data_IF_122241897833
#
_entry.id   IF_122241897833
#
_cell.length_a   1.000
_cell.length_b   1.000
_cell.length_c   1.000
_cell.angle_alpha   90.00
_cell.angle_beta   90.00
_cell.angle_gamma   90.00
#
_symmetry.space_group_name_H-M   'P 1'
#
loop_
_entity.id
_entity.type
_entity.pdbx_description
1 polymer ?
#
# COMPACT_ATOMS: atom_id res chain seq x y z
N UNK A 1 16.15 56.82 -9.35
CA UNK A 1 16.06 57.44 -7.71
C UNK A 1 14.79 57.72 -7.16
N UNK A 2 15.01 56.96 -5.81
CA UNK A 2 13.52 56.43 -5.31
C UNK A 2 12.72 55.05 -5.30
N UNK A 3 13.17 54.36 -4.66
CA UNK A 3 12.77 52.66 -4.72
C UNK A 3 11.12 52.65 -4.24
N UNK A 4 10.41 52.40 -5.56
CA UNK A 4 9.09 52.03 -5.44
C UNK A 4 8.57 50.70 -5.54
N UNK A 5 8.23 49.66 -4.90
CA UNK A 5 7.34 48.79 -5.34
C UNK A 5 7.83 47.35 -4.55
N UNK A 6 7.47 47.36 -2.80
CA UNK A 6 7.57 46.78 -1.88
C UNK A 6 6.05 46.42 -1.67
N UNK A 7 5.84 45.07 -2.59
CA UNK A 7 4.22 44.81 -2.82
C UNK A 7 4.18 43.97 -4.17
N UNK A 8 4.91 42.89 -3.88
CA UNK A 8 3.87 41.42 -4.50
C UNK A 8 4.98 40.60 -4.88
N UNK A 9 4.87 39.42 -4.13
CA UNK A 9 5.89 38.10 -4.44
C UNK A 9 5.56 37.23 -3.07
N UNK A 10 4.32 36.59 -3.26
CA UNK A 10 4.46 35.04 -3.49
C UNK A 10 5.15 34.15 -3.04
N UNK A 11 5.20 34.08 -1.61
CA UNK A 11 5.30 32.80 -0.67
C UNK A 11 3.73 31.95 -0.94
N UNK A 12 3.06 31.67 -1.41
CA UNK A 12 2.31 30.43 -0.87
C UNK A 12 2.61 29.47 0.32
N UNK A 13 2.51 30.02 1.36
CA UNK A 13 1.85 28.98 2.53
C UNK A 13 0.97 27.96 1.97
N UNK A 14 2.01 27.05 1.61
CA UNK A 14 0.39 25.89 1.21
C UNK A 14 0.58 25.35 2.41
N UNK A 15 -0.41 25.77 3.18
CA UNK A 15 -1.30 25.05 4.21
C UNK A 15 -1.67 23.71 3.29
N UNK A 16 -0.74 22.87 3.66
CA UNK A 16 -0.94 21.18 3.53
C UNK A 16 -2.03 20.92 4.41
N UNK A 17 -3.24 20.85 3.74
CA UNK A 17 -4.23 20.37 4.75
C UNK A 17 -4.17 18.72 4.49
N UNK A 18 -3.91 18.27 6.10
CA UNK A 18 -3.89 16.87 6.67
C UNK A 18 -4.29 15.95 5.54
N UNK A 19 -4.38 14.96 4.66
CA UNK A 19 -4.80 14.62 3.76
C UNK A 19 -5.50 13.68 4.16
N UNK A 20 -6.55 13.19 3.77
CA UNK A 20 -7.71 12.40 4.00
C UNK A 20 -6.94 11.22 4.13
N UNK A 21 -6.60 10.64 5.06
CA UNK A 21 -5.44 8.67 4.83
C UNK A 21 -6.96 7.80 4.58
N UNK A 22 -6.57 6.50 4.69
CA UNK A 22 -7.68 5.40 4.91
C UNK A 22 -7.84 5.44 6.40
N UNK A 23 -8.92 4.90 6.74
CA UNK A 23 -9.33 4.93 7.89
C UNK A 23 -8.16 3.56 8.63
N UNK A 24 -7.83 4.24 10.06
CA UNK A 24 -6.84 3.90 10.70
C UNK A 24 -7.41 2.64 11.93
N UNK A 25 -8.76 2.42 11.69
CA UNK A 25 -9.57 1.79 12.82
C UNK A 25 -8.86 -0.26 12.64
N UNK A 26 -7.95 -0.31 11.69
CA UNK A 26 -7.35 -1.80 11.31
C UNK A 26 -5.98 -1.59 11.80
N UNK A 27 -5.35 -0.51 11.86
CA UNK A 27 -4.42 -0.26 11.97
C UNK A 27 -3.30 -1.48 13.24
N UNK A 28 -3.92 -1.59 14.18
CA UNK A 28 -3.62 -2.75 15.43
C UNK A 28 -3.60 -3.90 14.82
N UNK A 29 -3.64 -4.33 13.63
CA UNK A 29 -3.35 -5.74 13.71
C UNK A 29 -2.16 -5.86 13.48
N UNK A 30 -1.63 -7.12 14.01
CA UNK A 30 -0.11 -7.69 13.58
C UNK A 30 0.07 -8.26 12.78
N UNK A 31 0.53 -7.45 11.66
CA UNK A 31 0.40 -8.15 9.86
C UNK A 31 1.56 -9.19 10.06
N UNK A 32 2.80 -9.62 11.57
CA UNK A 32 3.43 -10.50 11.26
C UNK A 32 2.96 -12.04 12.37
N UNK A 33 1.80 -11.59 12.86
CA UNK A 33 1.17 -12.87 13.28
C UNK A 33 0.26 -13.09 11.89
N UNK A 34 -0.43 -12.62 11.08
CA UNK A 34 -1.49 -12.94 10.13
C UNK A 34 -0.19 -13.71 9.28
N UNK A 35 1.21 -13.16 8.90
CA UNK A 35 1.97 -13.89 7.96
C UNK A 35 2.48 -15.37 7.76
N UNK A 36 3.02 -15.33 9.68
CA UNK A 36 3.31 -16.54 10.12
C UNK A 36 2.38 -17.80 10.06
N UNK A 37 0.96 -17.54 10.66
CA UNK A 37 0.14 -18.27 9.98
C UNK A 37 -0.62 -18.54 8.98
N UNK A 38 -0.44 -20.01 8.52
CA UNK A 38 -0.94 -20.15 6.90
C UNK A 38 -2.32 -20.24 6.66
N UNK A 39 -3.43 -20.56 8.21
CA UNK A 39 -4.55 -20.46 7.91
C UNK A 39 -5.00 -18.59 7.67
N UNK A 40 -4.50 -17.85 8.44
CA UNK A 40 -4.82 -16.10 8.44
C UNK A 40 -4.35 -15.75 7.56
N UNK A 41 -3.11 -16.12 6.82
CA UNK A 41 -2.67 -15.67 5.11
C UNK A 41 -3.46 -16.42 4.11
N UNK A 42 -4.16 -17.35 4.48
CA UNK A 42 -4.82 -18.12 2.91
C UNK A 42 -6.35 -17.33 2.93
N UNK A 43 -6.60 -16.77 4.48
CA UNK A 43 -7.95 -16.52 4.09
C UNK A 43 -7.79 -15.28 3.98
N UNK A 44 -7.23 -13.88 4.12
CA UNK A 44 -6.29 -13.14 3.05
C UNK A 44 -6.41 -13.24 1.80
N UNK A 45 -5.73 -13.84 1.21
CA UNK A 45 -5.49 -14.15 0.06
C UNK A 45 -6.64 -14.63 -0.78
N UNK A 46 -7.17 -15.47 -0.05
CA UNK A 46 -8.47 -16.15 -0.89
C UNK A 46 -10.07 -15.02 -0.92
N UNK A 47 -9.59 -13.74 -0.07
CA UNK A 47 -10.61 -12.75 0.03
C UNK A 47 -10.13 -11.82 -0.93
N UNK A 48 -8.84 -11.73 -1.08
CA UNK A 48 -8.32 -10.55 -2.05
C UNK A 48 -8.64 -11.13 -3.44
N UNK A 49 -8.63 -12.96 -3.35
CA UNK A 49 -8.64 -13.09 -5.12
C UNK A 49 -10.14 -13.82 -5.06
N UNK A 50 -11.06 -13.15 -4.57
CA UNK A 50 -12.50 -13.27 -4.73
C UNK A 50 -13.14 -14.93 -4.36
N UNK A 51 -12.06 -15.83 -3.75
CA UNK A 51 -12.00 -16.89 -3.64
C UNK A 51 -12.42 -17.67 -2.19
N UNK A 52 -12.63 -16.67 -1.47
CA UNK A 52 -13.37 -16.96 -0.37
C UNK A 52 -13.76 -15.66 0.91
N UNK A 53 -14.60 -15.80 2.02
CA UNK A 53 -15.09 -14.89 2.64
C UNK A 53 -13.85 -14.00 3.39
N UNK A 54 -14.57 -12.62 3.30
CA UNK A 54 -13.35 -11.34 3.80
C UNK A 54 -13.91 -11.10 5.34
N UNK A 55 -12.75 -11.06 6.09
CA UNK A 55 -13.35 -10.35 7.03
C UNK A 55 -13.37 -9.07 7.43
N UNK A 56 -14.01 -8.20 8.08
CA UNK A 56 -14.19 -6.55 7.77
C UNK A 56 -12.65 -5.81 7.57
N UNK A 57 -11.55 -6.13 8.10
CA UNK A 57 -11.08 -5.70 8.17
C UNK A 57 -10.20 -6.05 6.47
N UNK A 58 -10.41 -7.19 6.13
CA UNK A 58 -9.79 -8.07 4.73
C UNK A 58 -10.57 -7.62 3.69
N UNK A 59 -11.72 -6.86 4.00
CA UNK A 59 -12.49 -6.16 2.73
C UNK A 59 -12.34 -4.90 2.59
N UNK A 60 -11.94 -4.20 4.04
CA UNK A 60 -11.40 -2.63 4.32
C UNK A 60 -9.94 -2.31 2.87
N UNK A 61 -9.03 -3.54 3.19
CA UNK A 61 -7.82 -3.39 2.14
C UNK A 61 -8.41 -3.68 0.74
N UNK A 62 -9.44 -5.16 1.00
CA UNK A 62 -9.25 -5.61 -0.20
C UNK A 62 -9.87 -4.08 -1.60
N UNK A 63 -10.95 -2.80 -0.51
CA UNK A 63 -11.65 -1.63 -1.48
C UNK A 63 -10.53 -0.70 -1.43
N UNK A 64 -9.45 -0.92 -0.90
CA UNK A 64 -8.27 0.27 -0.81
C UNK A 64 -7.40 -0.14 -1.63
N UNK A 65 -6.82 -1.22 -1.69
CA UNK A 65 -6.26 -1.49 -2.39
C UNK A 65 -5.50 -1.06 -4.26
N UNK A 66 -6.46 -1.51 -4.74
CA UNK A 66 -6.73 -1.34 -6.62
C UNK A 66 -5.96 0.82 -6.26
N UNK A 67 -6.66 1.31 -5.34
CA UNK A 67 -6.55 3.23 -5.14
C UNK A 67 -5.18 3.28 -4.26
N UNK A 68 -4.40 2.54 -3.49
CA UNK A 68 -3.10 2.66 -3.11
C UNK A 68 -2.33 2.06 -4.37
N UNK A 69 -2.53 1.31 -4.92
CA UNK A 69 -1.49 1.11 -5.88
C UNK A 69 -1.89 1.39 -7.23
N UNK A 70 -2.50 2.57 -7.72
CA UNK A 70 -2.72 3.69 -8.89
C UNK A 70 -2.12 4.65 -7.25
N UNK A 71 -2.25 5.20 -6.37
CA UNK A 71 -1.91 6.34 -6.34
C UNK A 71 -0.36 6.46 -5.12
N UNK A 72 0.41 5.32 -5.32
CA UNK A 72 1.78 5.26 -4.50
C UNK A 72 0.94 4.86 -2.83
N UNK A 73 -0.10 4.85 -2.59
CA UNK A 73 0.21 4.47 -0.95
C UNK A 73 -0.09 6.04 -0.41
N UNK A 74 -0.52 7.03 -1.18
CA UNK A 74 -0.62 8.46 -0.91
C UNK A 74 -1.31 8.88 0.36
N UNK A 75 -2.56 8.06 0.35
CA UNK A 75 -3.41 8.08 1.44
C UNK A 75 -3.19 6.98 2.71
N UNK A 76 -1.49 6.18 2.69
CA UNK A 76 -1.68 4.95 4.00
C UNK A 76 -1.28 5.93 4.73
N UNK A 77 -1.97 5.05 5.71
CA UNK A 77 -1.09 5.46 6.90
C UNK A 77 0.43 5.17 7.65
N UNK A 78 0.99 5.75 8.23
CA UNK A 78 2.51 5.05 8.54
C UNK A 78 3.02 3.92 9.05
N UNK A 79 1.69 3.57 9.37
CA UNK A 79 1.49 1.71 10.09
C UNK A 79 1.26 0.86 9.02
N UNK A 80 0.19 1.33 7.59
CA UNK A 80 -0.36 0.66 6.28
C UNK A 80 1.17 0.41 5.43
N UNK A 81 1.91 1.44 5.50
CA UNK A 81 2.87 1.83 4.66
C UNK A 81 4.21 0.80 4.75
N UNK A 82 4.49 0.80 6.20
CA UNK A 82 5.15 0.02 7.05
C UNK A 82 4.54 -1.53 6.75
N UNK A 83 3.53 -1.92 7.51
CA UNK A 83 2.93 -2.94 7.02
C UNK A 83 2.92 -3.56 5.33
N UNK A 84 2.77 -2.49 4.78
CA UNK A 84 2.50 -3.06 3.70
C UNK A 84 4.05 -3.61 2.86
N UNK A 85 4.93 -3.05 3.26
CA UNK A 85 6.68 -3.37 2.80
C UNK A 85 6.84 -4.90 3.78
N UNK A 86 6.32 -5.04 4.98
CA UNK A 86 6.32 -6.20 5.45
C UNK A 86 6.17 -7.38 4.75
N UNK A 87 4.44 -7.35 4.39
CA UNK A 87 4.26 -8.01 3.76
C UNK A 87 4.07 -8.69 2.08
N UNK A 88 4.76 -7.44 1.37
CA UNK A 88 5.82 -7.49 -0.28
C UNK A 88 6.75 -8.25 0.40
N UNK A 89 7.70 -7.88 1.61
CA UNK A 89 8.86 -8.89 1.26
C UNK A 89 8.98 -10.28 1.86
N UNK A 90 7.63 -10.47 2.47
CA UNK A 90 7.07 -12.05 2.70
C UNK A 90 6.84 -12.78 1.61
N UNK A 91 5.68 -12.18 0.93
CA UNK A 91 5.46 -12.68 -0.34
C UNK A 91 5.73 -13.07 -1.34
N UNK A 92 6.81 -11.87 -1.70
CA UNK A 92 8.31 -12.29 -2.87
C UNK A 92 9.02 -12.95 -2.17
N UNK A 93 9.47 -13.02 -1.06
CA UNK A 93 10.65 -14.20 -1.09
C UNK A 93 9.86 -15.78 -0.09
N UNK A 94 9.03 -15.22 0.17
CA UNK A 94 8.50 -17.07 1.32
C UNK A 94 7.16 -17.37 0.75
N UNK A 95 6.22 -16.72 -0.37
CA UNK A 95 5.03 -17.23 -0.74
C UNK A 95 5.11 -17.04 -2.32
N UNK A 96 6.18 -16.83 -3.15
CA UNK A 96 6.35 -16.81 -4.36
C UNK A 96 4.55 -16.76 -5.38
N UNK A 97 4.03 -17.85 -5.40
CA UNK A 97 2.59 -18.48 -5.84
C UNK A 97 1.54 -17.80 -5.40
N UNK A 98 1.36 -17.19 -3.90
CA UNK A 98 0.61 -16.11 -3.52
C UNK A 98 1.06 -14.94 -4.65
N UNK A 99 1.93 -14.52 -4.15
CA UNK A 99 2.38 -13.37 -4.47
C UNK A 99 2.12 -13.10 -6.39
N UNK A 100 2.68 -13.94 -7.22
CA UNK A 100 1.94 -14.63 -8.78
C UNK A 100 0.73 -14.37 -8.70
N UNK A 101 -0.38 -14.80 -8.20
CA UNK A 101 -1.64 -14.81 -8.09
C UNK A 101 -2.53 -13.53 -8.06
N UNK A 102 -1.75 -12.85 -6.91
CA UNK A 102 -2.51 -10.96 -6.51
C UNK A 102 -1.89 -10.71 -7.84
N UNK A 103 -0.63 -10.78 -8.10
CA UNK A 103 -0.22 -9.80 -8.83
C UNK A 103 -1.21 -9.80 -10.41
N UNK A 104 -1.77 -11.45 -11.00
CA UNK A 104 -2.68 -11.48 -11.92
C UNK A 104 -4.21 -10.63 -11.53
N UNK A 105 -4.36 -10.68 -10.32
CA UNK A 105 -5.45 -10.31 -9.86
C UNK A 105 -5.37 -8.63 -10.01
N UNK A 106 -4.36 -8.03 -9.64
CA UNK A 106 -4.31 -6.31 -9.32
C UNK A 106 -3.77 -5.53 -10.22
N UNK A 107 -2.60 -6.43 -11.14
CA UNK A 107 -1.71 -5.69 -12.25
C UNK A 107 -1.82 -6.79 -13.02
N UNK A 108 -2.78 -6.82 -14.26
CA UNK A 108 -3.17 -7.83 -15.36
C UNK A 108 -1.86 -7.44 -15.86
N UNK A 109 -1.54 -5.81 -16.02
CA UNK A 109 -1.33 -5.26 -17.61
C UNK A 109 0.66 -4.93 -17.02
N UNK A 110 0.99 -5.60 -15.78
CA UNK A 110 2.33 -5.58 -15.29
C UNK A 110 2.73 -3.83 -15.05
N UNK A 111 1.73 -3.14 -14.86
CA UNK A 111 1.66 -1.67 -14.75
C UNK A 111 2.67 -1.40 -13.53
N UNK A 112 2.14 -1.70 -12.58
CA UNK A 112 2.78 -1.59 -11.13
C UNK A 112 3.88 -2.13 -10.67
N UNK A 113 3.96 -4.07 -11.24
CA UNK A 113 5.57 -4.03 -10.73
C UNK A 113 6.37 -3.33 -11.53
N UNK A 114 6.06 -3.16 -12.81
CA UNK A 114 7.08 -1.91 -13.55
C UNK A 114 7.20 -0.91 -12.58
N UNK A 115 6.12 -0.18 -12.12
CA UNK A 115 6.23 1.71 -11.32
C UNK A 115 6.92 0.90 -9.68
N UNK A 116 6.85 -0.23 -9.08
CA UNK A 116 7.45 -0.59 -8.20
C UNK A 116 8.58 -1.32 -8.04
N UNK A 117 9.44 -1.67 -9.53
CA UNK A 117 10.38 -2.30 -9.86
C UNK A 117 11.44 -2.32 -8.61
N UNK A 118 11.77 -1.27 -8.72
CA UNK A 118 13.08 -0.90 -7.67
C UNK A 118 12.77 -1.74 -6.40
N UNK A 119 11.72 -1.28 -6.14
CA UNK A 119 11.42 -1.63 -4.50
C UNK A 119 11.01 -2.71 -4.58
N UNK A 120 10.71 -3.50 -5.54
CA UNK A 120 10.42 -5.18 -5.07
C UNK A 120 12.01 -5.74 -5.89
N UNK A 121 12.83 -5.28 -5.70
CA UNK A 121 14.13 -5.37 -6.04
C UNK A 121 14.95 -5.24 -4.64
N UNK A 122 15.03 -4.18 -4.48
CA UNK A 122 15.59 -4.11 -2.72
C UNK A 122 14.63 -4.94 -1.77
N UNK A 123 13.79 -5.67 -1.92
CA UNK A 123 13.37 -6.51 -1.00
C UNK A 123 13.51 -7.60 -1.53
N UNK A 124 13.94 -8.14 -2.47
CA UNK A 124 14.41 -9.86 -2.65
C UNK A 124 15.75 -10.24 -1.57
N UNK A 125 15.21 -11.31 -1.11
CA UNK A 125 16.74 -12.19 -0.60
C UNK A 125 17.39 -12.64 -1.76
N UNK A 126 18.58 -12.80 -1.30
CA UNK A 126 19.33 -13.40 -2.44
C UNK A 126 19.98 -14.39 -1.37
#
# INVERSE_FOLDING_TARGET
>A
MKLLILALTCAAAVWARPGETYSDKYDTIDVNEVLQSERLLKGYVECLLDKGRCTPDGKELKDTLPDALEHECSKCTEKQKSGADTVIRHLVNKRPELWKELAVKYDPENIYQERYKDRLESVKEH
#
